data_IF_218299606351
#
_entry.id   IF_218299606351
#
_cell.length_a   1.000
_cell.length_b   1.000
_cell.length_c   1.000
_cell.angle_alpha   90.00
_cell.angle_beta   90.00
_cell.angle_gamma   90.00
#
_symmetry.space_group_name_H-M   'P 1'
#
loop_
_entity.id
_entity.type
_entity.pdbx_description
1 polymer ?
#
# COMPACT_ATOMS: atom_id res chain seq x y z
N UNK A 1 -24.40 -6.51 13.14
CA UNK A 1 -23.67 -5.39 12.74
C UNK A 1 -23.26 -4.43 14.57
N UNK A 2 -24.04 -3.69 14.88
CA UNK A 2 -24.28 -3.14 15.74
C UNK A 2 -24.18 -3.70 17.04
N UNK A 3 -24.32 -5.01 16.99
CA UNK A 3 -23.92 -6.28 18.42
C UNK A 3 -22.29 -6.63 18.31
N UNK A 4 -21.76 -6.94 16.88
CA UNK A 4 -20.73 -7.17 17.24
C UNK A 4 -19.47 -6.21 17.75
N UNK A 5 -19.41 -4.59 17.01
CA UNK A 5 -19.17 -3.71 17.69
C UNK A 5 -19.65 -3.20 18.88
N UNK A 6 -20.57 -3.25 19.40
CA UNK A 6 -20.25 -3.11 21.32
C UNK A 6 -19.62 -4.73 21.95
N UNK A 7 -19.63 -5.72 21.51
CA UNK A 7 -19.38 -6.74 22.10
C UNK A 7 -17.53 -6.56 21.73
N UNK A 8 -17.25 -5.96 20.67
CA UNK A 8 -15.59 -5.79 20.61
C UNK A 8 -15.20 -4.54 21.75
N UNK A 9 -15.88 -3.27 21.63
CA UNK A 9 -15.61 -2.33 22.28
C UNK A 9 -15.82 -2.67 24.02
N UNK A 10 -16.31 -3.47 24.54
CA UNK A 10 -16.30 -3.79 25.58
C UNK A 10 -15.19 -4.96 25.76
N UNK A 11 -15.08 -5.76 24.58
CA UNK A 11 -13.42 -6.55 25.02
C UNK A 11 -12.37 -5.48 25.07
N UNK A 12 -12.62 -4.55 23.99
CA UNK A 12 -11.38 -3.24 24.29
C UNK A 12 -11.21 -2.84 25.89
N UNK A 13 -12.43 -2.41 26.34
CA UNK A 13 -12.33 -2.06 27.24
C UNK A 13 -12.00 -3.01 28.67
N UNK A 14 -12.07 -4.49 28.65
CA UNK A 14 -11.80 -5.28 29.57
C UNK A 14 -10.26 -5.39 29.49
N UNK A 15 -9.80 -5.37 28.10
CA UNK A 15 -8.28 -5.77 28.13
C UNK A 15 -7.83 -4.01 28.92
N UNK A 16 -8.09 -2.86 29.10
CA UNK A 16 -7.64 -2.05 30.03
C UNK A 16 -7.73 -1.90 31.51
N UNK A 17 -8.92 -2.95 31.98
CA UNK A 17 -9.10 -3.35 33.24
C UNK A 17 -7.88 -3.97 34.24
N UNK A 18 -7.44 -4.67 33.34
CA UNK A 18 -6.19 -6.00 33.86
C UNK A 18 -5.18 -4.68 33.97
N UNK A 19 -5.09 -3.70 33.69
CA UNK A 19 -3.78 -2.68 34.52
C UNK A 19 -3.66 -2.32 35.58
N UNK A 20 -3.37 -3.16 36.49
CA UNK A 20 -3.31 -3.21 37.68
C UNK A 20 -1.11 -2.98 37.61
N UNK A 21 -1.19 -1.75 37.85
CA UNK A 21 0.48 -1.42 37.94
C UNK A 21 1.52 -2.79 38.79
N UNK A 22 1.73 -3.51 38.12
CA UNK A 22 2.76 -4.28 38.12
C UNK A 22 3.74 -3.58 38.42
N UNK A 23 5.22 -2.96 39.40
CA UNK A 23 6.35 -2.44 39.24
C UNK A 23 7.32 -3.45 38.26
N UNK A 24 7.22 -3.07 36.77
CA UNK A 24 7.93 -3.94 36.30
C UNK A 24 8.95 -3.23 35.60
N UNK A 25 10.32 -3.73 35.55
CA UNK A 25 11.58 -3.56 35.95
C UNK A 25 11.00 -2.35 34.02
N UNK A 26 11.51 -1.35 34.35
CA UNK A 26 11.32 -0.37 33.01
C UNK A 26 12.98 -0.84 32.39
N UNK A 27 12.40 -1.64 30.79
CA UNK A 27 13.93 -1.45 29.68
C UNK A 27 14.30 -0.51 29.27
N UNK A 28 15.74 -0.31 28.76
CA UNK A 28 15.96 0.70 28.37
C UNK A 28 15.67 2.14 28.51
N UNK A 29 15.50 2.94 29.92
CA UNK A 29 14.88 3.74 30.57
C UNK A 29 14.97 5.09 29.91
N UNK A 30 16.33 4.95 29.30
CA UNK A 30 16.23 6.53 29.08
C UNK A 30 16.61 6.56 27.05
N UNK A 31 15.89 5.47 26.49
CA UNK A 31 16.20 5.36 25.19
C UNK A 31 15.32 6.64 24.80
N UNK A 32 14.17 6.57 24.68
CA UNK A 32 13.12 7.67 24.42
C UNK A 32 13.72 9.36 24.41
N UNK A 33 14.95 9.97 25.26
CA UNK A 33 15.63 10.91 25.40
C UNK A 33 16.71 11.06 24.34
N UNK A 34 17.12 10.21 23.71
CA UNK A 34 18.19 10.22 22.46
C UNK A 34 17.31 11.20 21.61
N UNK A 35 17.97 12.08 20.65
CA UNK A 35 17.79 12.95 20.05
C UNK A 35 17.68 12.11 18.38
N UNK A 36 18.28 10.89 18.50
CA UNK A 36 17.85 10.12 16.92
C UNK A 36 18.16 8.80 17.12
N UNK A 37 16.90 8.11 16.50
CA UNK A 37 17.26 6.35 16.83
C UNK A 37 17.26 5.98 15.28
N UNK A 38 17.97 4.82 15.23
CA UNK A 38 18.15 3.87 13.87
C UNK A 38 17.66 2.81 14.33
N UNK A 39 17.51 2.29 12.88
CA UNK A 39 16.27 1.03 13.12
C UNK A 39 16.03 -0.18 11.82
N UNK A 40 15.90 -1.19 11.89
CA UNK A 40 15.48 -2.12 10.31
C UNK A 40 14.31 -1.94 10.28
N UNK A 41 13.76 -2.44 9.55
CA UNK A 41 12.10 -2.76 9.11
C UNK A 41 12.03 -4.11 7.86
N UNK A 42 11.02 -4.52 9.00
CA UNK A 42 10.53 -6.05 8.09
C UNK A 42 9.02 -5.53 7.71
N UNK A 43 8.60 -6.24 6.75
CA UNK A 43 7.09 -6.07 6.94
C UNK A 43 6.71 -7.10 5.78
N UNK A 44 4.91 -6.77 5.69
CA UNK A 44 4.07 -7.23 4.65
C UNK A 44 3.30 -6.39 4.51
N UNK A 45 2.88 -6.32 3.21
CA UNK A 45 1.92 -5.37 2.57
C UNK A 45 1.07 -6.41 1.30
N UNK A 46 -0.22 -5.88 1.42
CA UNK A 46 -1.02 -6.20 0.55
C UNK A 46 -1.54 -4.78 -0.14
N UNK A 47 -1.71 -5.25 -1.42
CA UNK A 47 -2.09 -3.62 -2.92
C UNK A 47 -2.96 -4.26 -3.74
N UNK A 48 -3.73 -3.15 -3.73
CA UNK A 48 -4.73 -3.09 -4.84
C UNK A 48 -5.08 -2.11 -5.47
N UNK A 49 -5.65 -1.60 -6.73
CA UNK A 49 -5.81 -0.65 -7.53
C UNK A 49 -6.78 -0.96 -8.07
N UNK A 50 -7.29 0.45 -7.88
CA UNK A 50 -8.67 0.98 -8.28
C UNK A 50 -8.60 1.94 -9.61
N UNK A 51 -9.30 1.10 -10.66
CA UNK A 51 -9.53 1.47 -11.94
C UNK A 51 -10.78 2.43 -11.98
N UNK A 52 -10.74 3.25 -12.86
CA UNK A 52 -11.65 3.90 -13.82
C UNK A 52 -11.74 3.90 -15.01
N UNK A 53 -13.30 2.95 -15.41
CA UNK A 53 -12.70 2.38 -16.84
C UNK A 53 -13.55 3.66 -17.63
N UNK A 54 -12.94 3.72 -18.87
CA UNK A 54 -13.91 4.53 -20.25
C UNK A 54 -15.05 4.10 -20.04
N UNK A 55 -15.31 2.90 -20.30
CA UNK A 55 -16.57 2.72 -21.09
C UNK A 55 -16.32 2.60 -22.35
N UNK A 56 -17.45 2.35 -23.29
CA UNK A 56 -17.67 2.01 -25.08
C UNK A 56 -16.72 2.65 -25.35
N UNK A 57 -15.66 1.91 -25.90
CA UNK A 57 -14.34 2.42 -26.93
C UNK A 57 -14.86 2.32 -28.66
N UNK A 58 -14.53 3.31 -29.70
CA UNK A 58 -14.60 2.82 -30.69
C UNK A 58 -13.29 3.02 -31.20
N UNK A 59 -13.09 1.93 -31.94
CA UNK A 59 -11.93 0.76 -32.21
C UNK A 59 -12.20 1.24 -33.73
N UNK A 60 -11.00 1.91 -34.22
CA UNK A 60 -10.98 2.54 -36.10
C UNK A 60 -9.67 1.03 -36.29
N UNK A 61 -10.16 0.30 -37.71
CA UNK A 61 -9.52 -1.12 -37.78
C UNK A 61 -8.63 -0.58 -38.87
N UNK A 62 -7.65 -1.72 -39.08
CA UNK A 62 -6.89 -0.76 -40.38
C UNK A 62 -7.64 -0.73 -41.91
N UNK A 63 -8.73 -1.33 -41.92
CA UNK A 63 -9.40 -1.52 -43.25
C UNK A 63 -10.25 -0.57 -42.90
N UNK A 64 -10.66 0.65 -42.12
CA UNK A 64 -11.26 2.07 -41.78
C UNK A 64 -12.53 1.39 -41.63
N UNK A 65 -13.23 0.67 -40.94
CA UNK A 65 -14.05 -0.25 -39.91
C UNK A 65 -14.06 0.54 -38.85
N UNK A 66 -15.71 0.91 -38.14
CA UNK A 66 -15.07 1.11 -36.63
C UNK A 66 -15.89 0.08 -35.78
N UNK A 67 -15.76 -0.60 -34.97
CA UNK A 67 -16.30 -1.70 -33.94
C UNK A 67 -16.66 -0.56 -32.71
N UNK A 68 -17.50 -1.07 -32.09
CA UNK A 68 -17.33 -0.65 -30.22
C UNK A 68 -16.81 -2.16 -29.41
N UNK A 69 -16.24 -1.38 -28.15
CA UNK A 69 -15.68 -2.37 -27.87
C UNK A 69 -15.78 -1.29 -26.21
N UNK A 70 -16.58 -2.81 -25.13
CA UNK A 70 -17.00 -2.36 -23.96
C UNK A 70 -15.48 -3.23 -22.91
N UNK A 71 -14.69 -3.02 -22.46
CA UNK A 71 -13.47 -3.27 -21.86
C UNK A 71 -13.21 -3.16 -20.77
N UNK A 72 -13.73 -3.17 -19.47
CA UNK A 72 -13.23 -3.16 -18.29
C UNK A 72 -11.87 -3.91 -17.56
N UNK A 73 -11.33 -3.23 -16.69
CA UNK A 73 -10.27 -3.81 -15.91
C UNK A 73 -10.50 -3.51 -14.77
N UNK A 74 -10.30 -4.55 -13.51
CA UNK A 74 -10.38 -4.34 -12.52
C UNK A 74 -9.10 -5.41 -12.03
N UNK A 75 -9.07 -5.35 -10.70
CA UNK A 75 -8.07 -5.99 -9.41
C UNK A 75 -8.80 -6.83 -8.75
N UNK A 76 -8.89 -8.12 -8.82
CA UNK A 76 -10.24 -8.80 -7.72
C UNK A 76 -10.11 -9.38 -6.82
N UNK A 77 -8.94 -9.07 -6.32
CA UNK A 77 -8.11 -9.65 -4.77
C UNK A 77 -7.20 -8.16 -4.57
N UNK A 78 -7.00 -8.31 -3.30
CA UNK A 78 -5.52 -7.60 -2.91
C UNK A 78 -4.49 -8.80 -3.04
N UNK A 79 -3.43 -8.56 -3.79
CA UNK A 79 -2.26 -8.78 -3.62
C UNK A 79 -1.38 -8.79 -2.46
N UNK A 80 -0.29 -9.86 -2.05
CA UNK A 80 0.49 -9.77 -0.88
C UNK A 80 1.64 -9.50 -1.52
N UNK A 81 2.18 -9.12 -0.69
CA UNK A 81 3.76 -8.80 -0.78
C UNK A 81 4.94 -8.21 -0.02
N UNK A 82 6.39 -8.16 -0.01
CA UNK A 82 7.19 -8.19 1.26
C UNK A 82 7.60 -6.61 0.96
N UNK A 83 7.65 -6.24 2.58
CA UNK A 83 8.58 -4.58 2.66
C UNK A 83 9.72 -4.72 3.46
N UNK A 84 10.94 -4.33 2.87
CA UNK A 84 12.04 -4.30 3.58
C UNK A 84 13.21 -2.75 3.62
N UNK A 85 13.77 -2.47 4.46
CA UNK A 85 14.22 -1.40 4.83
C UNK A 85 14.32 -0.70 6.05
N UNK A 86 14.97 0.81 5.75
CA UNK A 86 15.83 0.79 7.65
C UNK A 86 14.93 1.95 8.10
N UNK A 87 14.73 2.90 9.22
CA UNK A 87 14.26 3.65 9.59
C UNK A 87 15.67 4.47 9.91
N UNK A 88 15.35 6.07 10.27
CA UNK A 88 15.63 6.86 10.76
C UNK A 88 14.97 7.61 11.72
N UNK A 89 14.78 8.06 12.76
CA UNK A 89 13.91 9.09 13.42
C UNK A 89 14.88 10.19 14.61
N UNK A 90 14.14 11.00 14.17
CA UNK A 90 14.83 12.32 14.64
C UNK A 90 13.30 12.55 16.13
N UNK A 91 14.08 12.52 17.19
CA UNK A 91 13.02 13.13 18.44
C UNK A 91 12.78 14.87 18.36
N UNK A 92 11.65 14.80 17.73
CA UNK A 92 11.20 16.62 17.58
C UNK A 92 10.81 17.07 19.17
N UNK A 93 9.87 16.40 20.29
CA UNK A 93 9.64 16.62 21.41
C UNK A 93 9.59 15.22 22.14
N UNK A 94 8.83 15.92 23.09
CA UNK A 94 8.41 14.28 24.12
C UNK A 94 7.93 13.83 23.41
N UNK A 95 6.91 13.60 22.65
CA UNK A 95 5.46 13.26 21.99
C UNK A 95 5.73 13.45 20.52
N UNK A 96 6.59 14.33 20.03
CA UNK A 96 6.36 14.18 18.09
C UNK A 96 8.16 14.05 17.76
N UNK A 97 7.84 12.87 16.87
CA UNK A 97 9.32 12.30 16.08
C UNK A 97 9.01 12.32 14.91
N UNK A 98 9.54 12.89 14.14
CA UNK A 98 10.02 13.03 12.58
C UNK A 98 10.62 11.61 11.89
N UNK A 99 10.39 10.77 11.40
CA UNK A 99 10.38 9.50 10.94
C UNK A 99 11.12 9.68 9.09
N UNK A 100 12.33 8.99 8.87
CA UNK A 100 12.25 8.96 7.42
C UNK A 100 12.79 7.20 7.08
N UNK A 101 12.22 7.08 6.38
CA UNK A 101 12.43 5.67 6.13
C UNK A 101 12.02 4.69 4.67
N UNK A 102 13.56 4.87 4.13
CA UNK A 102 13.84 4.46 3.06
C UNK A 102 13.08 2.52 3.21
N UNK A 103 12.88 2.38 2.08
CA UNK A 103 12.18 0.82 1.97
C UNK A 103 11.94 0.47 0.60
N UNK A 104 11.50 -0.95 0.40
CA UNK A 104 11.63 -1.21 -1.20
C UNK A 104 10.21 -2.18 -0.74
N UNK A 105 9.65 -2.20 -1.84
CA UNK A 105 8.34 -3.28 -2.20
C UNK A 105 8.21 -3.88 -2.90
N UNK A 106 7.95 -5.25 -2.85
CA UNK A 106 8.39 -6.54 -3.30
C UNK A 106 6.95 -7.12 -3.60
N UNK A 107 6.35 -7.38 -4.96
CA UNK A 107 4.77 -7.98 -5.22
C UNK A 107 4.76 -8.16 -6.39
N UNK A 108 3.33 -8.55 -6.70
CA UNK A 108 2.56 -8.64 -7.55
C UNK A 108 1.63 -8.27 -7.82
N UNK A 109 0.90 -7.82 -9.12
CA UNK A 109 0.03 -7.70 -8.81
C UNK A 109 -1.16 -8.20 -10.12
N UNK A 110 -2.25 -8.73 -10.15
CA UNK A 110 -2.91 -9.27 -11.17
C UNK A 110 -3.65 -8.16 -11.70
N UNK A 111 -4.22 -8.20 -12.59
CA UNK A 111 -5.26 -7.59 -13.49
C UNK A 111 -6.29 -8.85 -14.27
N UNK A 112 -7.90 -8.49 -14.49
CA UNK A 112 -8.32 -8.80 -15.08
C UNK A 112 -8.99 -8.15 -15.73
N UNK A 113 -9.16 -7.91 -17.30
CA UNK A 113 -9.81 -7.57 -17.99
C UNK A 113 -11.05 -8.36 -18.63
N UNK A 114 -11.83 -8.17 -18.58
CA UNK A 114 -13.76 -8.48 -19.29
C UNK A 114 -13.60 -7.91 -20.50
N UNK A 115 -13.77 -8.49 -21.51
CA UNK A 115 -14.06 -8.21 -23.06
C UNK A 115 -15.79 -8.60 -23.23
N UNK A 116 -16.72 -7.58 -23.04
CA UNK A 116 -18.01 -8.19 -23.18
C UNK A 116 -18.86 -7.98 -24.94
N UNK A 117 -17.68 -7.89 -25.38
CA UNK A 117 -17.56 -8.04 -27.25
C UNK A 117 -17.33 -9.16 -27.93
N UNK A 118 -16.53 -9.71 -26.41
CA UNK A 118 -16.30 -11.27 -26.95
C UNK A 118 -16.83 -12.23 -26.10
N UNK A 119 -17.76 -12.88 -26.11
CA UNK A 119 -18.13 -14.27 -25.31
C UNK A 119 -17.38 -15.71 -25.83
N UNK A 120 -17.30 -16.30 -24.50
CA UNK A 120 -17.30 -17.70 -24.49
C UNK A 120 -18.58 -18.39 -25.40
N UNK A 121 -17.80 -20.02 -24.69
CA UNK A 121 -19.15 -21.00 -25.22
C UNK A 121 -20.01 -20.91 -24.32
N UNK A 122 -20.47 -20.37 -23.20
CA UNK A 122 -21.10 -20.63 -21.61
C UNK A 122 -21.86 -18.65 -21.67
N UNK A 123 -21.74 -18.43 -23.14
CA UNK A 123 -21.99 -16.57 -23.07
C UNK A 123 -21.54 -15.58 -22.11
N UNK A 124 -20.55 -15.92 -21.48
CA UNK A 124 -19.79 -15.16 -20.56
C UNK A 124 -18.75 -14.01 -21.32
N UNK A 125 -18.48 -12.83 -20.96
CA UNK A 125 -16.81 -12.24 -21.33
C UNK A 125 -15.57 -12.72 -21.31
N UNK A 126 -15.35 -12.78 -22.32
CA UNK A 126 -14.03 -13.27 -22.32
C UNK A 126 -13.08 -12.36 -21.03
N UNK A 127 -12.51 -13.24 -20.10
CA UNK A 127 -11.54 -12.79 -19.78
C UNK A 127 -9.89 -12.86 -19.95
N UNK A 128 -9.50 -11.79 -20.26
CA UNK A 128 -7.90 -11.74 -20.05
C UNK A 128 -7.04 -11.40 -18.99
N UNK A 129 -6.46 -11.98 -18.61
CA UNK A 129 -5.36 -11.99 -17.16
C UNK A 129 -3.79 -11.72 -17.39
N UNK A 130 -3.85 -10.10 -16.51
CA UNK A 130 -2.10 -9.88 -16.67
C UNK A 130 -1.45 -9.90 -15.38
N UNK A 131 -0.19 -10.18 -15.06
CA UNK A 131 0.63 -9.78 -13.85
C UNK A 131 1.42 -9.47 -13.86
N UNK A 132 1.48 -8.11 -13.31
CA UNK A 132 2.65 -6.94 -12.88
C UNK A 132 3.29 -7.25 -11.76
N UNK A 133 4.76 -7.37 -12.20
CA UNK A 133 5.34 -7.64 -11.22
C UNK A 133 5.85 -6.20 -10.37
N UNK A 134 5.67 -6.21 -9.39
CA UNK A 134 5.85 -4.40 -8.65
C UNK A 134 7.44 -4.54 -7.93
N UNK A 135 7.98 -3.67 -8.06
CA UNK A 135 9.00 -3.61 -7.34
C UNK A 135 9.20 -2.32 -7.18
N UNK A 136 9.18 -1.36 -5.92
CA UNK A 136 8.96 -0.09 -5.58
C UNK A 136 10.67 0.15 -4.33
N UNK A 137 11.04 1.29 -4.87
CA UNK A 137 12.19 1.56 -3.52
C UNK A 137 11.10 3.60 -3.53
N UNK A 138 10.85 3.54 -2.28
CA UNK A 138 10.59 4.25 -1.36
C UNK A 138 10.97 5.05 0.06
N UNK A 139 10.90 5.98 -0.06
CA UNK A 139 11.07 6.67 1.23
C UNK A 139 9.87 7.46 2.19
N UNK A 140 9.41 6.99 3.22
CA UNK A 140 8.26 7.73 4.02
C UNK A 140 8.94 8.58 4.63
N UNK A 141 8.58 9.11 4.85
CA UNK A 141 8.55 10.65 6.09
C UNK A 141 7.29 10.92 6.80
N UNK A 142 7.52 10.78 7.92
CA UNK A 142 6.57 10.60 9.22
C UNK A 142 6.51 11.53 9.86
N UNK A 143 5.42 12.06 10.19
CA UNK A 143 5.10 12.80 11.32
C UNK A 143 4.72 11.66 12.68
N UNK A 144 5.27 11.15 13.78
CA UNK A 144 4.62 10.55 14.56
C UNK A 144 4.09 11.27 15.69
N UNK A 145 2.64 11.07 16.68
CA UNK A 145 2.63 11.65 17.89
C UNK A 145 2.64 10.24 18.67
N UNK A 146 3.26 10.26 19.89
CA UNK A 146 3.91 8.89 20.61
C UNK A 146 3.29 9.23 22.06
N UNK A 147 2.18 8.55 22.71
CA UNK A 147 1.81 8.37 24.08
C UNK A 147 2.69 9.00 24.83
N UNK A 148 2.98 9.12 26.47
CA UNK A 148 3.52 8.97 27.02
C UNK A 148 4.09 7.33 27.47
N UNK A 149 5.39 6.99 27.78
CA UNK A 149 5.50 5.78 27.75
C UNK A 149 4.97 5.09 29.31
N UNK A 150 3.99 3.62 29.39
CA UNK A 150 3.65 3.29 29.83
C UNK A 150 4.47 2.00 30.14
N UNK A 151 5.46 1.88 31.14
CA UNK A 151 6.30 0.52 31.57
C UNK A 151 6.68 0.55 30.34
N UNK A 152 6.80 -0.83 29.60
CA UNK A 152 7.59 -1.02 28.47
C UNK A 152 6.70 -1.25 27.31
N UNK A 153 5.38 -0.06 27.38
CA UNK A 153 4.51 0.52 26.01
C UNK A 153 4.62 1.74 25.87
N UNK A 154 4.46 1.88 24.66
CA UNK A 154 4.19 3.09 24.33
C UNK A 154 3.37 3.40 22.62
N UNK A 155 2.44 3.71 22.79
CA UNK A 155 1.57 3.47 21.62
C UNK A 155 1.61 4.97 20.74
N UNK A 156 1.41 4.95 19.32
CA UNK A 156 1.59 5.93 18.47
C UNK A 156 0.78 6.01 17.37
N UNK A 157 0.68 7.27 17.28
CA UNK A 157 -0.09 7.14 15.51
C UNK A 157 0.95 8.17 14.70
N UNK A 158 0.86 7.54 13.46
CA UNK A 158 1.21 8.52 12.75
C UNK A 158 0.98 8.64 11.49
N UNK A 159 1.05 9.92 10.71
CA UNK A 159 0.92 10.09 9.27
C UNK A 159 1.99 10.77 8.42
N UNK A 160 2.00 10.75 7.08
CA UNK A 160 2.89 10.97 6.49
C UNK A 160 2.77 10.95 5.20
N UNK A 161 4.18 11.33 4.12
CA UNK A 161 3.97 11.06 2.71
C UNK A 161 5.06 10.39 2.57
N UNK A 162 4.46 9.28 1.17
CA UNK A 162 5.54 8.41 0.84
C UNK A 162 5.65 8.32 -0.90
N UNK A 163 6.85 8.95 -0.98
CA UNK A 163 6.74 9.06 -2.34
C UNK A 163 7.91 7.99 -2.82
N UNK A 164 7.01 7.19 -3.92
CA UNK A 164 7.62 5.68 -4.35
C UNK A 164 8.30 5.73 -6.05
N UNK A 165 9.19 5.47 -6.18
CA UNK A 165 9.44 5.20 -7.62
C UNK A 165 9.67 3.48 -8.17
N UNK A 166 8.87 2.84 -9.08
CA UNK A 166 8.42 1.76 -9.60
C UNK A 166 9.51 0.97 -10.41
N UNK A 167 10.70 0.32 -10.39
CA UNK A 167 11.68 -0.39 -10.88
C UNK A 167 11.54 -1.39 -11.86
N UNK A 168 9.78 -1.73 -11.88
CA UNK A 168 9.78 -2.49 -12.86
C UNK A 168 9.08 -2.26 -13.98
N UNK A 169 9.79 -3.41 -15.06
CA UNK A 169 9.62 -3.02 -16.66
C UNK A 169 8.25 -3.62 -16.99
N UNK A 170 7.74 -2.51 -18.03
CA UNK A 170 6.46 -2.38 -18.81
C UNK A 170 6.58 -2.55 -20.32
N UNK A 171 7.03 -3.43 -20.93
CA UNK A 171 7.31 -3.45 -22.11
C UNK A 171 6.62 -4.45 -22.71
N UNK A 172 5.58 -5.29 -22.19
CA UNK A 172 4.64 -6.21 -22.97
C UNK A 172 3.89 -6.39 -22.07
N UNK A 173 3.45 -5.03 -21.84
CA UNK A 173 1.78 -5.46 -20.64
C UNK A 173 0.76 -4.57 -21.45
N UNK A 174 -0.55 -5.18 -21.19
CA UNK A 174 -2.02 -3.99 -21.44
C UNK A 174 -2.08 -3.02 -21.14
N UNK A 175 -1.87 -2.82 -19.99
CA UNK A 175 -1.59 -2.03 -18.75
C UNK A 175 -0.62 -1.44 -18.02
N UNK A 176 0.47 -0.14 -18.02
CA UNK A 176 1.39 -0.05 -17.63
C UNK A 176 1.39 0.93 -16.29
N UNK A 177 2.06 0.87 -15.18
CA UNK A 177 2.15 1.74 -14.45
C UNK A 177 2.92 2.68 -14.41
N UNK A 178 2.54 4.07 -14.19
CA UNK A 178 3.69 5.24 -14.14
C UNK A 178 4.49 4.83 -12.88
N UNK A 179 5.95 5.31 -13.29
CA UNK A 179 7.41 5.39 -12.86
C UNK A 179 7.06 6.18 -11.15
N UNK A 180 6.87 7.24 -11.14
CA UNK A 180 6.74 7.68 -9.78
C UNK A 180 4.88 7.75 -9.30
N UNK A 181 5.47 7.52 -8.41
CA UNK A 181 3.56 7.61 -7.43
C UNK A 181 3.60 8.34 -5.94
N UNK A 182 2.99 8.91 -5.00
CA UNK A 182 3.07 9.70 -4.00
C UNK A 182 2.11 8.65 -3.25
N UNK A 183 2.21 8.77 -2.44
CA UNK A 183 0.82 8.26 -1.06
C UNK A 183 0.88 9.01 -0.14
N UNK A 184 -0.20 9.11 0.33
CA UNK A 184 -0.45 9.49 1.79
C UNK A 184 -0.69 8.44 2.54
N UNK A 185 -0.15 8.41 3.91
CA UNK A 185 -0.07 7.20 4.90
C UNK A 185 -0.36 8.12 5.76
N UNK A 186 -1.04 6.98 6.97
CA UNK A 186 -1.58 7.33 7.52
C UNK A 186 -1.53 5.34 8.73
N UNK A 187 -1.27 5.80 10.18
CA UNK A 187 -1.04 4.51 10.78
C UNK A 187 -0.87 4.39 12.55
N UNK A 188 -0.98 3.20 12.87
CA UNK A 188 -1.17 3.10 14.26
C UNK A 188 0.09 2.20 14.89
N UNK A 189 0.65 2.55 15.95
CA UNK A 189 1.71 1.42 15.96
C UNK A 189 1.78 1.59 17.66
N UNK A 190 2.75 0.54 17.86
CA UNK A 190 3.09 0.67 19.44
C UNK A 190 4.50 0.35 19.70
N UNK A 191 5.70 0.92 20.25
CA UNK A 191 6.73 0.27 21.18
C UNK A 191 6.71 -0.10 22.01
N UNK A 192 7.42 -1.73 21.73
CA UNK A 192 7.68 -2.45 22.89
C UNK A 192 9.01 -2.79 23.21
N UNK A 193 8.93 -1.98 24.31
CA UNK A 193 10.51 -1.75 25.08
C UNK A 193 11.00 -3.26 25.73
N UNK A 194 11.70 -4.09 24.76
CA UNK A 194 12.29 -5.49 25.09
C UNK A 194 13.99 -5.34 25.88
N UNK A 195 14.75 -6.08 26.33
CA UNK A 195 15.65 -5.91 27.19
C UNK A 195 16.95 -5.34 26.10
N UNK A 196 17.07 -5.96 25.46
CA UNK A 196 18.01 -5.91 23.99
C UNK A 196 17.32 -4.94 22.76
N UNK A 197 16.40 -4.89 22.79
CA UNK A 197 15.64 -3.92 21.56
C UNK A 197 14.45 -2.87 21.32
N UNK A 198 14.15 -2.47 21.01
CA UNK A 198 12.40 -1.56 21.26
C UNK A 198 12.34 -2.83 19.74
N UNK A 199 11.15 -3.39 19.50
CA UNK A 199 10.14 -3.74 18.97
C UNK A 199 9.04 -2.65 18.89
N UNK A 200 8.53 -2.76 17.30
CA UNK A 200 8.11 -1.56 16.49
C UNK A 200 6.68 -2.24 15.71
N UNK A 201 5.86 -2.47 16.01
CA UNK A 201 4.28 -3.28 15.55
C UNK A 201 3.77 -2.23 14.74
N UNK A 202 3.75 -1.78 13.89
CA UNK A 202 3.04 -1.12 12.94
C UNK A 202 2.02 -1.51 11.86
N UNK A 203 0.74 -0.92 11.99
CA UNK A 203 0.03 -0.94 10.75
C UNK A 203 -0.29 0.02 9.98
N UNK A 204 -0.50 0.32 8.61
CA UNK A 204 -0.34 1.53 7.93
C UNK A 204 -1.99 1.46 6.75
N UNK A 205 -2.16 2.08 6.09
CA UNK A 205 -2.63 2.70 5.18
C UNK A 205 -2.32 3.44 4.33
N UNK A 206 -1.87 3.37 3.48
CA UNK A 206 -1.74 4.24 1.98
C UNK A 206 -2.35 4.18 1.17
N UNK A 207 -2.34 5.25 0.90
CA UNK A 207 -3.36 6.13 -0.52
C UNK A 207 -2.82 7.06 -1.47
N UNK A 208 -2.95 6.06 -2.57
CA UNK A 208 -2.06 6.53 -4.28
C UNK A 208 -2.97 8.32 -4.08
N UNK A 209 -2.00 9.26 -3.81
CA UNK A 209 -1.99 10.57 -4.14
C UNK A 209 -2.28 10.95 -5.62
N UNK A 210 -1.86 10.39 -6.80
CA UNK A 210 -1.23 10.37 -7.87
C UNK A 210 -1.66 10.02 -8.85
N UNK A 211 -2.27 9.65 -10.37
CA UNK A 211 -2.87 8.37 -11.51
C UNK A 211 -1.79 7.82 -11.29
N UNK A 212 -1.80 6.74 -11.00
CA UNK A 212 -0.90 5.59 -11.29
C UNK A 212 -0.97 5.05 -12.61
N UNK A 213 -2.03 5.21 -13.66
CA UNK A 213 -2.27 4.87 -14.98
C UNK A 213 -1.09 5.34 -15.68
N UNK A 214 -0.64 4.31 -16.68
CA UNK A 214 0.39 5.74 -17.51
C UNK A 214 0.02 5.17 -19.16
N UNK A 215 -0.90 6.56 -19.58
CA UNK A 215 -1.60 6.59 -20.13
C UNK A 215 -0.69 6.68 -21.58
N UNK A 216 -0.08 6.80 -21.94
CA UNK A 216 1.03 6.84 -22.53
C UNK A 216 1.38 5.46 -23.55
N UNK A 217 1.62 4.36 -22.40
CA UNK A 217 1.67 3.36 -22.94
C UNK A 217 1.50 2.24 -24.16
N UNK A 218 0.02 3.18 -24.13
CA UNK A 218 -0.87 2.54 -25.55
C UNK A 218 -0.89 3.17 -26.76
N UNK A 219 0.78 4.07 -26.81
CA UNK A 219 0.82 4.59 -28.26
C UNK A 219 2.31 3.78 -28.17
N UNK A 220 3.00 3.26 -27.49
CA UNK A 220 4.05 2.57 -27.68
C UNK A 220 4.27 0.87 -28.24
N UNK A 221 3.03 0.31 -28.16
CA UNK A 221 2.37 -0.91 -28.41
C UNK A 221 2.75 -1.37 -30.05
N UNK A 222 3.62 -2.72 -30.02
CA UNK A 222 3.61 -3.30 -31.10
C UNK A 222 2.63 -3.83 -31.63
N UNK A 223 1.31 -4.56 -30.39
CA UNK A 223 0.73 -5.11 -30.93
C UNK A 223 -0.86 -4.76 -30.77
N UNK A 224 -1.23 -4.36 -31.68
CA UNK A 224 -2.53 -3.32 -31.71
C UNK A 224 -3.69 -3.85 -31.30
N UNK A 225 -3.89 -5.32 -31.08
CA UNK A 225 -4.73 -6.20 -30.60
C UNK A 225 -5.11 -5.74 -28.87
N UNK A 226 -3.74 -5.27 -28.29
CA UNK A 226 -3.80 -4.36 -26.89
C UNK A 226 -4.04 -3.43 -26.98
N UNK A 227 -4.01 -2.50 -27.90
CA UNK A 227 -4.42 -1.00 -27.51
C UNK A 227 -6.09 -1.00 -27.27
N UNK A 228 -6.84 -1.66 -27.22
CA UNK A 228 -8.05 -1.30 -26.93
C UNK A 228 -8.46 -1.85 -25.32
N UNK A 229 -7.18 -2.73 -24.31
CA UNK A 229 -7.10 -3.28 -22.85
C UNK A 229 -6.54 -1.80 -22.64
N UNK A 230 -5.33 -1.40 -23.11
CA UNK A 230 -4.92 0.22 -22.94
C UNK A 230 -4.96 0.81 -22.41
N UNK A 231 -6.23 1.15 -23.78
CA UNK A 231 -7.70 2.33 -23.37
C UNK A 231 -8.40 2.14 -22.65
N UNK A 232 -8.72 0.70 -22.27
CA UNK A 232 -9.79 0.90 -21.46
C UNK A 232 -9.95 1.51 -19.98
N UNK A 233 -8.81 1.84 -19.62
CA UNK A 233 -8.61 2.26 -18.29
C UNK A 233 -8.59 4.07 -18.76
N UNK A 234 -8.78 4.95 -18.09
CA UNK A 234 -8.73 6.88 -17.96
C UNK A 234 -7.52 6.51 -16.59
N UNK A 235 -8.24 6.64 -15.39
CA UNK A 235 -7.40 6.54 -14.17
C UNK A 235 -7.01 5.72 -13.45
N UNK A 236 -6.26 5.29 -12.71
CA UNK A 236 -5.96 4.64 -11.44
C UNK A 236 -5.70 4.81 -10.04
N UNK A 237 -5.72 4.54 -9.08
CA UNK A 237 -5.24 4.96 -7.46
C UNK A 237 -4.69 3.45 -7.25
N UNK A 238 -3.61 3.66 -6.87
CA UNK A 238 -3.18 2.43 -5.62
C UNK A 238 -3.69 2.63 -3.68
N UNK A 239 -3.52 1.55 -3.80
CA UNK A 239 -4.03 1.89 -2.05
C UNK A 239 -3.26 0.56 -1.56
N UNK A 240 -2.91 0.35 -0.25
CA UNK A 240 -2.56 -0.50 0.21
C UNK A 240 -2.20 -0.40 1.68
N UNK A 241 -2.24 -1.64 2.20
CA UNK A 241 -2.02 -1.70 3.29
C UNK A 241 -0.85 -2.75 4.09
N UNK A 242 -0.33 -1.75 5.19
CA UNK A 242 1.01 -2.41 5.59
C UNK A 242 1.33 -3.02 7.23
N UNK A 243 1.60 -4.01 7.04
CA UNK A 243 2.06 -4.49 8.37
C UNK A 243 3.90 -4.40 8.31
N UNK A 244 4.40 -3.57 9.67
CA UNK A 244 5.62 -3.05 9.55
C UNK A 244 6.18 -3.77 11.12
N UNK A 245 7.10 -4.44 10.82
CA UNK A 245 8.03 -4.54 12.27
C UNK A 245 9.14 -3.79 12.17
N UNK A 246 8.86 -2.84 13.05
CA UNK A 246 10.38 -2.20 13.53
C UNK A 246 11.62 -2.55 14.56
N UNK A 247 13.16 -2.84 13.96
CA UNK A 247 13.82 -3.25 15.28
C UNK A 247 14.61 -2.19 15.52
N UNK A 248 14.65 -1.73 16.53
CA UNK A 248 15.88 -0.55 17.48
C UNK A 248 16.85 -0.74 17.86
#
# INVERSE_FOLDING_TARGET
>A
MKKVFHILLLALCAIVAYAQPDRRVQNRPYTDLRPFHFGVLLGTHFQDIEFNNVGTQHITHEDGSTSEALITTDQDRWDAGLTVGVLGEFRLSTNFQFRIAPAMYFGNRHLTFHNFNKQDANGQPIEERQDIKTAYISTALDLIFAAPRFNNHRPYLMAGVNPMVNLSGNSDQYVALKRYETFAEVGVGCDFYLPYFKLRPELKFLFGLTNSYDAKHADGLKDKNMIPYAKSVDRSRSKMIVLTFYFE
#
